data_IF_289184569925
#
_entry.id   IF_289184569925
#
_cell.length_a   1.000
_cell.length_b   1.000
_cell.length_c   1.000
_cell.angle_alpha   90.00
_cell.angle_beta   90.00
_cell.angle_gamma   90.00
#
_symmetry.space_group_name_H-M   'P 1'
#
loop_
_entity.id
_entity.type
_entity.pdbx_description
1 polymer ?
#
# COMPACT_ATOMS: atom_id res chain seq x y z
N UNK A 1 -15.88 5.40 -6.97
CA UNK A 1 -14.98 4.52 -6.05
C UNK A 1 -13.74 3.94 -6.50
N UNK A 2 -13.35 4.34 -6.03
CA UNK A 2 -11.15 3.30 -5.84
C UNK A 2 -11.22 2.28 -6.51
N UNK A 3 -10.11 1.70 -6.53
CA UNK A 3 -9.86 0.23 -6.65
C UNK A 3 -8.90 0.11 -4.85
N UNK A 4 -9.22 1.45 -4.36
CA UNK A 4 -8.85 1.19 -2.80
C UNK A 4 -9.83 1.31 -1.97
N UNK A 5 -10.74 2.03 -2.56
CA UNK A 5 -12.59 1.56 -1.65
C UNK A 5 -13.13 -0.12 -1.86
N UNK A 6 -13.02 0.01 -3.00
CA UNK A 6 -13.15 -1.63 -3.39
C UNK A 6 -12.93 -2.58 -2.35
N UNK A 7 -11.15 -3.00 -2.11
CA UNK A 7 -10.19 -3.00 -1.24
C UNK A 7 -10.69 -2.62 0.07
N UNK A 8 -11.26 -1.91 0.44
CA UNK A 8 -11.68 -1.76 1.84
C UNK A 8 -13.30 -2.12 2.06
N UNK A 9 -13.94 -2.31 1.26
CA UNK A 9 -14.91 -2.91 1.12
C UNK A 9 -14.90 -4.19 1.24
N UNK A 10 -14.05 -4.70 0.20
CA UNK A 10 -13.89 -6.16 0.77
C UNK A 10 -13.20 -7.15 1.67
N UNK A 11 -12.61 -5.73 2.43
CA UNK A 11 -11.82 -6.55 4.06
C UNK A 11 -12.67 -5.83 5.00
N UNK A 12 -13.40 -5.52 4.99
CA UNK A 12 -13.95 -4.55 5.87
C UNK A 12 -14.78 -5.37 7.29
N UNK A 13 -14.51 -6.63 6.84
CA UNK A 13 -15.23 -7.78 7.85
C UNK A 13 -13.66 -8.26 8.60
N UNK A 14 -12.69 -8.47 8.35
CA UNK A 14 -11.40 -8.74 8.29
C UNK A 14 -11.35 -7.68 9.57
N UNK A 15 -10.43 -8.51 10.89
CA UNK A 15 -10.09 -8.07 12.13
C UNK A 15 -9.29 -7.31 12.00
N UNK A 16 -8.68 -6.21 12.73
CA UNK A 16 -7.05 -5.17 12.80
C UNK A 16 -6.55 -6.27 13.11
N UNK A 17 -5.19 -6.15 12.61
CA UNK A 17 -3.85 -6.97 12.56
C UNK A 17 -4.41 -8.32 11.72
N UNK A 18 -5.15 -8.59 10.97
CA UNK A 18 -5.09 -9.50 9.94
C UNK A 18 -3.96 -9.81 9.35
N UNK A 19 -3.17 -10.66 8.54
CA UNK A 19 -2.13 -10.80 8.45
C UNK A 19 -2.43 -11.47 6.80
N UNK A 20 -3.46 -10.29 6.06
CA UNK A 20 -3.84 -10.41 4.97
C UNK A 20 -2.50 -10.43 4.07
N UNK A 21 -1.11 -9.76 4.17
CA UNK A 21 -0.41 -9.28 3.29
C UNK A 21 1.04 -10.43 3.31
N UNK A 22 0.98 -11.60 3.88
CA UNK A 22 1.94 -12.50 4.12
C UNK A 22 2.85 -12.17 4.95
N UNK A 23 2.96 -11.79 5.88
CA UNK A 23 3.64 -11.01 7.21
C UNK A 23 3.38 -9.69 7.65
N UNK A 24 2.78 -9.28 6.86
CA UNK A 24 2.22 -7.79 7.19
C UNK A 24 0.58 -7.73 7.69
N UNK A 25 0.56 -6.97 8.70
CA UNK A 25 -0.74 -7.25 9.19
C UNK A 25 -1.75 -5.94 8.67
N UNK A 26 -2.96 -6.05 7.98
CA UNK A 26 -3.82 -5.12 7.58
C UNK A 26 -4.30 -4.20 8.91
N UNK A 27 -3.95 -2.63 8.40
CA UNK A 27 -4.74 -1.58 9.06
C UNK A 27 -6.39 -1.30 8.86
N UNK A 28 -7.17 -1.79 9.74
CA UNK A 28 -8.77 -1.61 8.82
C UNK A 28 -9.00 -1.16 10.24
N UNK A 29 -9.68 0.40 9.91
CA UNK A 29 -9.31 1.31 8.83
C UNK A 29 -8.02 1.92 9.07
N UNK A 30 -7.89 2.15 7.61
CA UNK A 30 -6.56 2.60 7.63
C UNK A 30 -6.27 4.39 8.48
N UNK A 31 -5.15 4.33 8.63
CA UNK A 31 -4.47 5.37 9.54
C UNK A 31 -3.96 6.33 9.02
N UNK A 32 -4.71 7.72 9.26
CA UNK A 32 -4.07 8.47 8.36
C UNK A 32 -2.93 9.35 9.76
N UNK A 33 -2.42 8.99 10.80
CA UNK A 33 -1.19 9.46 11.25
C UNK A 33 -1.17 8.54 11.93
N UNK A 34 0.30 7.38 11.83
CA UNK A 34 0.46 6.30 11.94
C UNK A 34 1.44 6.56 13.06
N UNK A 35 2.00 7.85 13.63
CA UNK A 35 2.83 8.52 14.23
C UNK A 35 4.35 8.64 14.24
N UNK A 36 5.19 8.07 12.76
CA UNK A 36 6.37 8.08 12.25
C UNK A 36 6.01 9.45 11.59
N UNK A 37 7.35 10.54 12.19
CA UNK A 37 7.81 11.18 11.43
C UNK A 37 7.98 11.18 10.17
N UNK A 38 8.26 10.21 9.63
CA UNK A 38 8.96 9.65 8.11
C UNK A 38 7.70 8.90 7.46
N UNK A 39 6.19 8.82 7.90
CA UNK A 39 4.99 8.81 7.36
C UNK A 39 4.63 10.19 6.83
N UNK A 40 4.55 10.11 5.58
CA UNK A 40 4.08 11.48 4.92
C UNK A 40 3.18 11.56 5.54
N UNK A 41 3.19 13.47 5.46
CA UNK A 41 1.52 14.16 6.06
C UNK A 41 0.21 13.58 5.05
N UNK A 42 0.48 13.45 3.60
CA UNK A 42 -0.57 13.28 2.91
C UNK A 42 -0.81 11.75 2.42
N UNK A 43 -0.33 10.92 3.60
CA UNK A 43 -0.36 9.47 3.55
C UNK A 43 -1.93 8.92 4.43
N UNK A 44 -2.45 7.56 3.78
CA UNK A 44 -3.28 6.59 4.72
C UNK A 44 -2.66 5.60 4.69
N UNK A 45 -2.22 5.06 5.83
CA UNK A 45 -1.42 4.08 6.36
C UNK A 45 -2.26 2.39 6.52
N UNK A 46 -2.26 1.36 5.47
CA UNK A 46 -3.04 0.44 5.89
C UNK A 46 -2.48 -1.05 5.78
N UNK A 47 -1.68 -1.15 5.97
CA UNK A 47 -0.42 -2.37 6.39
C UNK A 47 0.81 -2.29 7.31
N UNK A 48 1.26 -2.53 8.16
CA UNK A 48 2.67 -2.79 8.99
C UNK A 48 2.93 -4.24 9.55
N UNK A 49 4.24 -4.30 9.51
CA UNK A 49 4.93 -5.20 9.91
C UNK A 49 4.76 -5.20 11.18
N UNK A 50 4.71 -4.00 11.82
CA UNK A 50 4.36 -4.11 13.33
C UNK A 50 5.60 -3.98 14.52
N UNK A 51 6.82 -4.47 13.68
CA UNK A 51 7.91 -4.00 14.45
C UNK A 51 8.79 -2.48 14.76
N UNK A 52 9.76 -2.39 13.58
CA UNK A 52 10.11 -0.90 13.58
C UNK A 52 9.53 -0.14 13.15
N UNK A 53 8.31 -0.21 12.76
CA UNK A 53 7.28 1.10 12.39
C UNK A 53 7.51 0.64 10.91
N UNK A 54 8.20 -0.22 10.21
CA UNK A 54 7.87 -0.62 9.18
C UNK A 54 6.31 -0.66 8.30
N UNK A 55 5.85 0.12 7.60
CA UNK A 55 4.26 0.09 7.00
C UNK A 55 4.26 0.24 5.47
N UNK A 56 3.07 0.32 4.99
CA UNK A 56 2.68 0.48 3.44
C UNK A 56 1.45 1.52 3.73
N UNK A 57 1.93 2.42 3.00
CA UNK A 57 0.47 3.68 3.21
C UNK A 57 -0.01 3.96 1.52
N UNK A 58 -1.00 4.72 1.03
CA UNK A 58 -1.22 5.27 0.23
C UNK A 58 -1.49 6.59 0.25
N UNK A 59 -0.73 6.87 -0.81
CA UNK A 59 -1.01 8.84 -0.76
C UNK A 59 -1.96 9.11 -0.88
N UNK A 60 -2.67 10.27 -0.46
CA UNK A 60 -3.64 11.28 -0.67
C UNK A 60 -3.54 12.35 -1.80
N UNK A 61 -4.41 13.07 -3.06
CA UNK A 61 -4.46 14.19 -3.39
C UNK A 61 -5.28 14.96 -2.57
N UNK A 62 -5.55 16.13 -2.13
CA UNK A 62 -6.59 16.86 -1.55
C UNK A 62 -7.73 16.19 -0.51
N UNK A 63 -6.61 15.38 0.05
CA UNK A 63 -6.72 14.53 1.30
C UNK A 63 -8.14 13.24 0.78
N UNK A 64 -7.91 13.19 -0.47
CA UNK A 64 -8.71 11.77 -0.98
C UNK A 64 -7.66 10.86 -1.80
N UNK A 65 -7.80 9.29 -1.56
CA UNK A 65 -6.93 8.62 -2.85
C UNK A 65 -7.80 8.58 -4.00
N UNK A 66 -6.87 8.43 -5.27
CA UNK A 66 -7.69 8.36 -6.20
C UNK A 66 -7.10 7.12 -7.30
N UNK A 67 -7.00 6.79 -7.96
CA UNK A 67 -6.38 5.39 -9.13
C UNK A 67 -5.31 5.75 -9.64
N UNK A 68 -5.19 7.21 -9.44
CA UNK A 68 -4.03 7.33 -9.52
C UNK A 68 -3.00 7.80 -8.45
N UNK A 69 -3.18 7.44 -6.91
CA UNK A 69 -2.17 7.38 -5.94
C UNK A 69 -2.04 6.34 -5.32
N UNK A 70 -0.31 6.69 -5.56
CA UNK A 70 1.13 5.91 -5.44
C UNK A 70 1.04 5.42 -3.84
N UNK A 71 1.41 4.16 -3.65
CA UNK A 71 2.20 3.33 -3.11
C UNK A 71 3.55 3.65 -2.30
N UNK A 72 3.26 4.02 -1.32
CA UNK A 72 5.04 4.16 -0.54
C UNK A 72 4.90 3.08 0.71
N UNK A 73 6.17 2.75 0.54
CA UNK A 73 7.39 1.75 1.64
C UNK A 73 7.55 2.41 2.79
N UNK A 74 7.54 2.88 3.82
CA UNK A 74 7.80 3.54 4.84
C UNK A 74 9.00 2.65 5.59
N UNK A 75 9.96 2.98 6.04
CA UNK A 75 11.03 2.58 6.94
C UNK A 75 11.36 3.19 7.62
N UNK A 76 11.09 3.77 9.26
CA UNK A 76 11.58 4.77 9.98
C UNK A 76 12.99 4.31 10.00
N UNK A 77 13.74 3.33 9.80
CA UNK A 77 15.14 3.44 10.27
C UNK A 77 16.26 3.25 9.55
N UNK A 78 15.32 3.57 8.09
CA UNK A 78 16.22 3.33 6.82
C UNK A 78 16.94 4.90 6.61
N UNK A 79 18.30 4.64 5.51
CA UNK A 79 18.35 6.48 5.33
C UNK A 79 17.52 7.08 4.58
N UNK A 80 16.52 5.97 3.50
CA UNK A 80 15.52 6.54 2.51
C UNK A 80 14.36 5.71 3.49
N UNK A 81 14.00 6.53 4.32
CA UNK A 81 12.74 6.64 5.18
C UNK A 81 11.61 6.46 4.67
N UNK A 82 11.27 6.57 2.94
CA UNK A 82 10.03 6.43 2.41
C UNK A 82 10.13 6.40 1.20
N UNK A 83 9.82 5.33 0.47
CA UNK A 83 9.96 5.32 -0.98
C UNK A 83 8.52 4.84 -1.96
N UNK A 84 8.22 5.07 -3.25
CA UNK A 84 7.07 4.89 -3.64
C UNK A 84 8.01 3.52 -4.32
N UNK A 85 6.60 2.30 -4.50
CA UNK A 85 6.78 0.95 -4.40
C UNK A 85 5.68 0.96 -5.51
N UNK A 86 4.82 1.60 -5.77
CA UNK A 86 3.61 1.27 -6.81
C UNK A 86 3.08 2.30 -7.35
N UNK A 87 2.77 2.92 -8.71
CA UNK A 87 2.48 3.47 -9.18
C UNK A 87 0.62 4.04 -8.46
N UNK A 88 0.12 3.01 -8.08
CA UNK A 88 -1.34 2.91 -7.85
C UNK A 88 -1.73 1.81 -7.14
N UNK A 89 -2.94 1.90 -6.16
CA UNK A 89 -3.16 0.49 -5.30
C UNK A 89 -3.32 -1.03 -6.68
N UNK A 90 -4.18 -0.39 -7.40
CA UNK A 90 -3.94 -1.45 -8.16
C UNK A 90 -3.30 -2.54 -9.17
N UNK A 91 -1.68 -1.63 -9.12
CA UNK A 91 -0.40 -2.02 -9.30
C UNK A 91 -0.28 -2.61 -8.21
N UNK A 92 -0.18 -1.88 -6.89
CA UNK A 92 0.82 -2.79 -5.45
C UNK A 92 0.02 -4.02 -5.84
N UNK A 93 -1.52 -4.45 -5.68
CA UNK A 93 -1.84 -5.55 -5.39
C UNK A 93 -1.56 -6.86 -6.64
N UNK A 94 -1.80 -5.82 -7.82
CA UNK A 94 -1.33 -7.16 -9.08
C UNK A 94 0.28 -7.91 -9.23
N UNK A 95 1.10 -6.51 -8.28
CA UNK A 95 2.45 -6.66 -8.74
C UNK A 95 2.89 -7.89 -7.33
N UNK A 96 2.13 -7.64 -6.73
CA UNK A 96 2.23 -8.35 -4.97
C UNK A 96 1.92 -9.87 -5.03
N UNK A 97 0.76 -9.88 -5.90
CA UNK A 97 -0.22 -10.91 -6.24
C UNK A 97 0.91 -11.99 -7.33
N UNK A 98 1.58 -11.32 -8.39
CA UNK A 98 2.45 -11.71 -9.70
C UNK A 98 1.38 -11.82 -10.59
N UNK A 99 0.48 -11.20 -10.99
CA UNK A 99 -1.02 -11.18 -11.81
C UNK A 99 -0.61 -9.74 -12.74
N UNK A 100 -1.45 -9.85 -14.01
CA UNK A 100 -1.64 -9.05 -14.86
C UNK A 100 -2.47 -7.79 -13.77
N UNK A 101 -2.68 -6.40 -14.02
CA UNK A 101 -3.79 -5.63 -13.63
C UNK A 101 -5.28 -5.51 -13.97
N UNK A 102 -5.05 -6.50 -15.25
CA UNK A 102 -6.56 -6.82 -15.67
C UNK A 102 -7.09 -7.91 -14.84
N UNK A 103 -6.31 -8.45 -14.35
CA UNK A 103 -6.54 -10.02 -14.01
C UNK A 103 -7.22 -9.43 -12.29
N UNK A 104 -6.22 -8.51 -12.01
CA UNK A 104 -6.72 -8.22 -10.38
C UNK A 104 -7.97 -7.21 -10.30
N UNK A 105 -8.20 -5.91 -11.49
CA UNK A 105 -9.13 -5.41 -12.14
C UNK A 105 -10.70 -6.40 -11.73
N UNK A 106 -10.35 -7.35 -12.07
CA UNK A 106 -11.48 -8.76 -12.21
C UNK A 106 -12.07 -9.27 -10.45
N UNK A 107 -10.69 -9.62 -9.72
CA UNK A 107 -10.74 -10.08 -8.36
C UNK A 107 -11.26 -8.30 -7.62
N UNK A 108 -11.14 -7.73 -7.63
CA UNK A 108 -11.47 -6.54 -7.18
C UNK A 108 -13.12 -6.09 -7.41
N UNK A 109 -13.39 -6.44 -8.70
CA UNK A 109 -14.96 -6.29 -8.56
C UNK A 109 -16.23 -7.64 -8.81
N UNK A 110 -15.38 -8.82 -8.35
CA UNK A 110 -15.78 -10.24 -8.09
C UNK A 110 -16.45 -10.45 -6.49
N UNK A 111 -15.42 -9.46 -5.39
CA UNK A 111 -15.67 -9.28 -4.36
C UNK A 111 -14.74 -9.74 -3.28
N UNK A 112 -15.11 -10.08 -1.97
CA UNK A 112 -14.32 -10.07 -1.05
C UNK A 112 -13.77 -11.52 -0.91
N UNK A 113 -14.16 -12.67 -0.78
CA UNK A 113 -14.07 -13.82 -0.58
C UNK A 113 -12.70 -14.34 -1.67
N UNK A 114 -12.98 -14.02 -3.24
CA UNK A 114 -11.69 -14.41 -4.11
C UNK A 114 -10.28 -13.01 -3.94
N UNK A 115 -10.84 -12.01 -3.46
CA UNK A 115 -9.58 -11.33 -3.79
C UNK A 115 -9.08 -11.41 -2.47
N UNK A 116 -9.41 -12.06 -1.20
CA UNK A 116 -8.90 -11.94 0.12
C UNK A 116 -8.32 -13.23 0.16
N UNK A 117 -8.61 -14.34 -0.69
CA UNK A 117 -8.12 -15.63 -0.95
C UNK A 117 -6.68 -15.28 -2.14
N UNK A 118 -6.88 -14.47 -2.88
CA UNK A 118 -5.42 -14.40 -3.61
C UNK A 118 -4.61 -13.88 -3.02
N UNK A 119 -4.73 -12.54 -1.97
CA UNK A 119 -4.08 -11.70 -1.34
C UNK A 119 -3.02 -12.83 -0.53
N UNK A 120 -3.73 -13.78 0.23
CA UNK A 120 -3.12 -14.65 1.45
C UNK A 120 -2.37 -15.70 0.43
N UNK A 121 -2.60 -16.34 -0.59
CA UNK A 121 -2.03 -17.21 -0.82
C UNK A 121 -0.80 -16.72 -1.96
N UNK A 122 -0.87 -15.45 -2.70
CA UNK A 122 0.47 -14.71 -3.41
C UNK A 122 1.18 -13.99 -3.18
N UNK A 123 0.54 -13.01 -2.43
CA UNK A 123 1.03 -11.98 -1.85
C UNK A 123 2.46 -11.84 -1.09
N UNK A 124 3.32 -11.53 -2.23
CA UNK A 124 4.84 -11.36 -1.55
C UNK A 124 5.29 -9.78 -1.95
N UNK A 125 5.22 -9.21 -1.12
CA UNK A 125 6.02 -7.66 -1.13
C UNK A 125 7.92 -7.11 -1.69
N UNK A 126 8.80 -8.62 -1.33
CA UNK A 126 10.02 -8.47 -1.60
C UNK A 126 10.46 -8.13 -2.88
N UNK A 127 9.57 -8.59 -4.02
CA UNK A 127 9.92 -8.36 -5.65
C UNK A 127 9.68 -6.85 -5.63
N UNK A 128 9.03 -5.86 -4.76
CA UNK A 128 8.56 -4.49 -5.09
C UNK A 128 9.77 -3.55 -4.23
N UNK A 129 10.66 -4.28 -3.95
CA UNK A 129 11.78 -3.37 -3.13
C UNK A 129 13.10 -3.28 -3.92
N UNK A 130 12.81 -3.80 -5.32
CA UNK A 130 13.99 -3.91 -6.42
C UNK A 130 14.37 -1.94 -6.03
N UNK A 131 15.50 -2.03 -6.09
CA UNK A 131 16.11 -0.51 -6.16
C UNK A 131 16.02 0.13 -7.33
N UNK A 132 16.33 -1.25 -8.91
CA UNK A 132 16.05 0.07 -10.08
C UNK A 132 14.62 0.85 -9.92
N UNK A 133 13.75 -0.45 -9.56
CA UNK A 133 12.47 -0.32 -9.87
C UNK A 133 11.81 1.13 -8.56
N UNK A 134 12.47 0.98 -7.74
CA UNK A 134 12.28 1.79 -6.63
C UNK A 134 12.81 3.38 -7.21
N UNK A 135 13.94 3.23 -7.74
CA UNK A 135 14.46 4.77 -8.07
C UNK A 135 13.77 5.17 -8.98
N UNK A 136 13.12 4.40 -10.28
CA UNK A 136 12.60 4.80 -10.94
C UNK A 136 10.94 5.19 -10.93
N UNK A 137 10.46 4.56 -9.84
CA UNK A 137 9.06 4.58 -9.63
C UNK A 137 9.22 6.13 -8.40
N UNK A 138 10.61 6.50 -7.92
CA UNK A 138 10.76 7.94 -7.03
C UNK A 138 11.39 9.01 -7.57
N UNK A 139 12.00 8.66 -9.17
CA UNK A 139 11.65 10.20 -10.16
C UNK A 139 10.62 10.40 -10.47
N UNK A 140 9.77 9.71 -10.98
CA UNK A 140 8.36 9.56 -11.66
C UNK A 140 7.30 10.08 -10.73
N UNK A 141 6.87 9.61 -9.64
CA UNK A 141 6.39 10.06 -8.29
C UNK A 141 6.52 10.81 -6.92
N UNK A 142 7.86 10.87 -6.34
CA UNK A 142 8.54 11.42 -5.60
C UNK A 142 8.14 12.64 -4.75
N UNK A 143 7.89 13.50 -5.92
CA UNK A 143 7.51 14.74 -5.65
C UNK A 143 6.12 14.84 -4.81
N UNK A 144 5.40 14.02 -5.15
CA UNK A 144 4.17 14.02 -4.43
C UNK A 144 3.71 13.17 -2.88
N UNK A 145 5.35 12.84 -2.47
CA UNK A 145 5.30 12.81 -1.11
C UNK A 145 5.27 14.23 -0.84
N UNK A 146 4.35 14.76 0.56
CA UNK A 146 4.27 15.91 1.45
C UNK A 146 5.25 14.86 2.73
N UNK A 147 6.19 15.86 3.17
CA UNK A 147 7.12 15.24 3.81
C UNK A 147 6.84 16.09 5.37
N UNK A 148 6.91 15.75 6.66
CA UNK A 148 6.89 16.30 7.80
C UNK A 148 8.25 17.83 7.58
N UNK A 149 8.45 18.84 8.26
CA UNK A 149 9.11 19.56 8.49
C UNK A 149 10.06 18.91 9.36
N UNK A 150 11.78 18.92 9.02
CA UNK A 150 12.68 18.86 10.21
C UNK A 150 12.49 19.77 11.58
#
# INVERSE_FOLDING_TARGET
MTHFDQFLLAVRDLPPNDDLFGGDYLINPPNPDYGYHSTPLNALTFSTMGVDGVHTAILTEEGRVTDDSPVVYVSPLDSDDCSVIAKNFLAYLADGCGVPETEMVSLLAQGSDSLIAMIRDKFDSSSMLDDSRLANLGRLHGDRIVRRPL
#
